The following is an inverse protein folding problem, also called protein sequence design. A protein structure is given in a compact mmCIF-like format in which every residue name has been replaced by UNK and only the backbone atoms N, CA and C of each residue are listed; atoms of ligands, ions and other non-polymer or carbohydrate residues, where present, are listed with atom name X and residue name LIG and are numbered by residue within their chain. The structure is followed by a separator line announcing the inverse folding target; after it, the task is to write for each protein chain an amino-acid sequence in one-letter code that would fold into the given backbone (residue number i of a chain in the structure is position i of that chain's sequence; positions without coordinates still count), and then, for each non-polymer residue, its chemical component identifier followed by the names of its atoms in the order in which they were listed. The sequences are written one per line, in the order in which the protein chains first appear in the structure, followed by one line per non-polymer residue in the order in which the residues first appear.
data_IF_103123424268
#
_entry.id   IF_103123424268
#
_cell.length_a   1.000
_cell.length_b   1.000
_cell.length_c   1.000
_cell.angle_alpha   90.00
_cell.angle_beta   90.00
_cell.angle_gamma   90.00
#
_symmetry.space_group_name_H-M   'P 1'
#
loop_
_entity.id
_entity.type
_entity.pdbx_description
1 polymer ?
#
# COMPACT_ATOMS: atom_id res chain seq x y z
N UNK A 1 10.45 -10.10 16.27
CA UNK A 1 9.78 -9.50 15.35
C UNK A 1 10.07 -10.16 13.96
N UNK A 2 9.77 -10.51 13.07
CA UNK A 2 10.09 -10.88 11.82
C UNK A 2 9.98 -9.53 11.02
N UNK A 3 10.82 -9.48 10.15
CA UNK A 3 10.89 -8.32 8.97
C UNK A 3 10.90 -8.95 7.48
N UNK A 4 10.21 -10.23 7.45
CA UNK A 4 10.42 -10.87 6.15
C UNK A 4 9.42 -10.18 5.19
N UNK A 5 9.79 -9.41 3.94
CA UNK A 5 8.79 -8.67 3.03
C UNK A 5 8.92 -7.54 3.19
N UNK A 6 9.78 -6.69 4.05
CA UNK A 6 9.18 -5.77 4.15
C UNK A 6 10.65 -4.90 3.37
N UNK A 7 11.59 -5.39 2.76
CA UNK A 7 12.94 -4.95 1.86
C UNK A 7 12.04 -4.23 0.77
N UNK A 8 10.65 -4.38 0.41
CA UNK A 8 10.07 -3.79 -0.35
C UNK A 8 8.82 -2.69 -0.28
N UNK A 9 8.74 -2.51 1.12
CA UNK A 9 7.81 -1.75 1.84
C UNK A 9 8.58 -0.83 2.97
N UNK A 10 9.28 0.21 2.25
CA UNK A 10 10.20 1.27 3.04
C UNK A 10 9.61 2.13 4.21
N UNK A 11 8.31 2.32 4.06
CA UNK A 11 7.70 3.18 5.04
C UNK A 11 7.19 1.85 6.25
N UNK A 12 7.14 0.42 6.36
CA UNK A 12 6.93 0.00 7.33
C UNK A 12 8.43 -0.83 7.87
N UNK A 13 9.14 -0.94 6.88
CA UNK A 13 11.15 -0.75 7.48
C UNK A 13 11.39 0.35 8.62
N UNK A 14 11.04 1.22 7.84
CA UNK A 14 11.30 2.56 8.76
C UNK A 14 10.90 2.76 10.26
N UNK A 15 9.33 2.45 9.89
CA UNK A 15 8.46 2.33 11.23
C UNK A 15 8.99 1.48 12.31
N UNK A 16 9.33 0.10 11.90
CA UNK A 16 9.66 -0.67 12.62
C UNK A 16 11.08 -0.68 12.92
N UNK A 17 11.82 0.15 12.43
CA UNK A 17 13.09 0.55 13.04
C UNK A 17 13.35 1.54 14.25
N UNK A 18 12.33 2.61 13.78
CA UNK A 18 11.69 3.87 14.96
C UNK A 18 11.17 3.33 15.90
N UNK A 19 10.41 2.58 15.75
CA UNK A 19 9.69 2.37 17.09
C UNK A 19 10.02 1.99 18.20
N UNK A 20 11.33 1.19 18.63
CA UNK A 20 11.98 0.83 19.73
C UNK A 20 12.66 2.24 20.41
N UNK A 21 12.83 3.04 19.72
CA UNK A 21 13.30 4.34 19.84
C UNK A 21 12.45 5.50 20.18
N UNK A 22 11.25 4.94 20.48
CA UNK A 22 10.20 6.00 20.90
C UNK A 22 9.61 5.88 22.06
N UNK A 23 10.03 6.15 23.28
CA UNK A 23 9.80 6.32 24.53
C UNK A 23 8.07 6.42 25.01
N UNK A 24 7.42 6.98 23.84
CA UNK A 24 5.73 7.44 24.09
C UNK A 24 5.05 7.19 22.64
N UNK A 25 3.78 7.31 23.13
CA UNK A 25 2.84 6.99 21.68
C UNK A 25 3.08 8.01 21.14
N UNK A 26 3.13 8.07 19.64
CA UNK A 26 3.30 9.31 18.99
C UNK A 26 2.40 9.46 17.49
N UNK A 27 1.69 10.19 17.16
CA UNK A 27 1.09 10.65 16.04
C UNK A 27 1.46 10.13 14.87
N UNK A 28 0.84 9.09 14.45
CA UNK A 28 1.09 8.26 13.26
C UNK A 28 0.82 9.01 11.94
N UNK A 29 -0.33 9.96 11.60
CA UNK A 29 -0.48 11.14 10.43
C UNK A 29 0.73 12.17 10.53
N UNK A 30 0.85 12.67 12.16
CA UNK A 30 2.35 13.09 12.15
C UNK A 30 3.61 12.71 11.51
N UNK A 31 3.71 11.66 11.83
CA UNK A 31 4.87 10.87 11.65
C UNK A 31 4.98 10.55 9.76
N UNK A 32 3.98 10.07 9.43
CA UNK A 32 4.17 9.98 7.46
C UNK A 32 4.17 11.11 7.18
N UNK A 33 3.68 12.32 7.62
CA UNK A 33 4.00 13.30 7.15
C UNK A 33 5.27 13.65 7.30
N UNK A 34 6.21 13.89 8.03
CA UNK A 34 7.40 13.63 8.00
C UNK A 34 8.11 13.04 7.52
N UNK A 35 7.75 11.89 7.47
CA UNK A 35 8.10 10.13 6.68
C UNK A 35 8.31 11.05 5.00
N UNK A 36 7.59 11.59 4.25
CA UNK A 36 7.58 12.08 3.54
C UNK A 36 8.48 12.88 3.14
N UNK A 37 8.56 13.85 3.94
CA UNK A 37 9.51 14.88 3.60
C UNK A 37 11.26 14.43 3.40
N UNK A 38 11.61 13.23 4.78
CA UNK A 38 12.50 13.12 4.82
C UNK A 38 13.00 12.02 3.49
N UNK A 39 12.05 11.35 2.82
CA UNK A 39 12.17 10.37 2.13
C UNK A 39 12.36 10.87 0.99
N UNK A 40 11.41 11.80 -0.01
CA UNK A 40 11.47 12.51 -1.04
C UNK A 40 12.23 14.07 -1.31
N UNK A 41 12.57 14.71 0.41
CA UNK A 41 13.02 15.65 -0.24
C UNK A 41 12.73 17.13 0.16
N UNK A 42 11.20 17.16 -0.24
CA UNK A 42 10.00 18.31 0.20
C UNK A 42 8.88 17.77 0.49
N UNK A 43 8.31 18.75 1.27
CA UNK A 43 6.73 18.60 1.50
C UNK A 43 5.64 18.73 0.47
N UNK A 44 4.93 18.23 -0.01
CA UNK A 44 3.51 18.20 -0.87
C UNK A 44 2.64 17.40 0.16
N UNK A 45 1.31 18.39 0.46
CA UNK A 45 0.25 18.23 1.17
C UNK A 45 -0.64 16.97 0.08
N UNK A 46 -0.20 16.80 -1.10
CA UNK A 46 -0.90 15.33 -1.70
C UNK A 46 -0.32 14.22 -1.54
N UNK A 47 0.74 13.96 -1.65
CA UNK A 47 1.74 12.93 -1.19
C UNK A 47 1.51 12.45 0.21
N UNK A 48 1.38 13.56 1.11
CA UNK A 48 1.15 13.20 2.74
C UNK A 48 0.09 12.34 3.15
N UNK A 49 -1.08 13.24 2.36
CA UNK A 49 -2.70 12.71 2.19
C UNK A 49 -3.11 11.67 1.25
N UNK A 50 -2.18 11.10 0.43
CA UNK A 50 -2.08 9.88 -0.67
C UNK A 50 -1.71 9.02 0.76
N UNK A 51 -0.43 8.76 1.25
CA UNK A 51 -0.19 8.20 2.74
C UNK A 51 -0.46 8.09 3.45
N UNK A 52 -1.19 9.02 3.91
CA UNK A 52 -2.55 8.80 5.37
C UNK A 52 -3.51 7.91 4.75
N UNK A 53 -4.26 8.08 3.38
CA UNK A 53 -4.87 7.71 2.89
C UNK A 53 -4.41 5.81 3.17
N UNK A 54 -3.61 5.58 2.53
CA UNK A 54 -2.72 3.89 2.56
C UNK A 54 -2.98 3.29 3.84
N UNK A 55 -2.38 4.25 4.88
CA UNK A 55 -2.41 4.24 6.06
C UNK A 55 -3.29 3.62 6.78
N UNK A 56 -4.72 4.17 6.73
CA UNK A 56 -5.70 4.54 7.19
C UNK A 56 -6.63 2.51 6.25
N UNK A 57 -6.45 2.03 5.36
CA UNK A 57 -6.58 1.05 4.18
C UNK A 57 -5.50 0.30 4.45
N UNK A 58 -5.02 0.04 3.58
CA UNK A 58 -4.37 -1.21 3.37
C UNK A 58 -3.12 -1.86 4.32
N UNK A 59 -2.71 -0.79 5.23
CA UNK A 59 -1.68 -0.69 6.22
C UNK A 59 -2.27 -1.01 7.74
N UNK A 60 -3.89 -0.88 7.71
CA UNK A 60 -4.94 -1.03 8.97
C UNK A 60 -5.58 -2.36 8.41
N UNK A 61 -4.91 -3.41 8.93
CA UNK A 61 -5.75 -4.58 9.10
C UNK A 61 -5.99 -5.12 10.70
N UNK A 62 -7.49 -5.26 10.60
CA UNK A 62 -7.97 -4.91 12.02
C UNK A 62 -7.58 -6.50 12.88
N UNK A 63 -7.22 -7.27 12.41
CA UNK A 63 -7.17 -8.80 12.71
C UNK A 63 -5.93 -9.22 12.12
N UNK A 64 -5.11 -9.22 12.91
CA UNK A 64 -3.31 -9.80 12.11
C UNK A 64 -3.32 -11.45 13.09
N UNK A 65 -4.56 -11.99 13.02
CA UNK A 65 -4.83 -13.38 13.32
C UNK A 65 -5.27 -14.00 11.71
N UNK A 66 -5.47 -13.26 11.15
CA UNK A 66 -6.24 -13.39 10.17
C UNK A 66 -5.95 -13.23 8.71
N UNK A 67 -5.09 -12.52 8.73
CA UNK A 67 -4.50 -11.64 7.61
C UNK A 67 -2.99 -12.33 7.49
N UNK A 68 -2.14 -12.73 6.67
CA UNK A 68 -0.86 -12.94 6.16
C UNK A 68 -0.33 -11.96 5.64
N UNK A 69 -0.91 -10.94 5.16
CA UNK A 69 -0.30 -10.14 4.37
C UNK A 69 -1.54 -9.15 3.41
N UNK A 70 -1.21 -8.55 2.23
CA UNK A 70 -1.97 -7.74 1.49
C UNK A 70 -2.25 -9.15 0.56
N UNK A 71 -3.47 -9.68 -0.24
CA UNK A 71 -3.69 -10.48 -1.18
C UNK A 71 -2.55 -10.06 -2.83
N UNK A 72 -2.27 -11.46 -3.06
CA UNK A 72 -1.37 -11.70 -4.49
C UNK A 72 -2.68 -10.82 -5.63
N UNK A 73 -1.69 -10.39 -6.67
CA UNK A 73 -2.15 -9.93 -7.64
C UNK A 73 -3.49 -11.19 -8.64
N UNK A 74 -4.64 -10.34 -8.79
CA UNK A 74 -5.15 -11.26 -9.24
C UNK A 74 -4.44 -12.07 -11.03
N UNK A 75 -3.56 -11.06 -11.40
CA UNK A 75 -2.78 -11.37 -12.38
C UNK A 75 -1.97 -12.71 -12.49
N UNK A 76 -1.49 -12.65 -11.25
CA UNK A 76 -0.61 -14.21 -10.62
C UNK A 76 -1.12 -15.10 -10.78
N UNK A 77 -2.98 -15.41 -10.19
CA UNK A 77 -3.68 -16.00 -10.54
C UNK A 77 -3.66 -17.32 -11.36
N UNK A 78 -3.40 -18.34 -11.57
CA UNK A 78 -4.04 -19.34 -12.44
C UNK A 78 -5.40 -19.08 -13.15
N UNK A 79 -5.67 -19.02 -14.52
CA UNK A 79 -6.85 -18.62 -15.11
C UNK A 79 -8.25 -19.96 -14.82
N UNK A 80 -9.01 -19.09 -13.53
CA UNK A 80 -10.23 -19.96 -13.65
C UNK A 80 -11.59 -19.21 -13.85
N UNK A 81 -12.36 -19.69 -13.26
CA UNK A 81 -14.20 -18.72 -13.51
C UNK A 81 -13.76 -18.12 -12.22
N UNK A 82 -13.46 -18.75 -10.91
CA UNK A 82 -13.38 -18.38 -10.04
C UNK A 82 -12.45 -18.31 -9.02
N UNK A 83 -11.17 -17.89 -9.64
CA UNK A 83 -9.93 -17.63 -8.50
C UNK A 83 -10.16 -17.45 -6.90
N UNK A 84 -10.13 -18.27 -6.43
CA UNK A 84 -10.46 -17.81 -4.64
C UNK A 84 -8.81 -17.64 -3.96
N UNK A 85 -7.41 -18.20 -4.67
CA UNK A 85 -6.41 -18.00 -4.00
C UNK A 85 -5.40 -18.22 -5.37
N UNK A 86 -4.77 -17.13 -4.92
CA UNK A 86 -3.41 -16.97 -5.78
C UNK A 86 -1.84 -17.74 -5.13
N UNK A 87 -1.66 -17.61 -3.98
CA UNK A 87 -0.55 -18.66 -3.25
C UNK A 87 -1.54 -19.50 -2.11
N UNK A 88 -0.63 -20.28 -1.51
CA UNK A 88 -0.83 -21.03 -0.50
C UNK A 88 -0.60 -20.15 1.01
N UNK A 89 -0.55 -18.71 0.64
CA UNK A 89 -0.19 -17.96 1.45
C UNK A 89 -1.32 -17.26 2.18
N UNK A 90 -1.91 -16.28 0.65
CA UNK A 90 -3.25 -15.49 1.10
C UNK A 90 -4.41 -15.66 1.09
N UNK A 91 -5.49 -15.41 1.08
CA UNK A 91 -7.14 -15.52 1.05
C UNK A 91 -7.28 -14.47 -0.01
N UNK A 92 -8.22 -14.40 -0.93
CA UNK A 92 -8.43 -13.21 -1.70
C UNK A 92 -9.43 -12.38 -0.66
N UNK A 93 -9.38 -12.07 0.52
CA UNK A 93 -10.41 -11.42 1.22
C UNK A 93 -9.54 -10.18 1.95
N UNK A 94 -10.80 -9.01 1.68
CA UNK A 94 -10.89 -7.89 1.57
C UNK A 94 -10.56 -7.44 2.80
N UNK A 95 -10.17 -6.43 3.49
CA UNK A 95 -10.05 -6.16 5.06
C UNK A 95 -10.00 -4.23 4.76
N UNK A 96 -10.00 -3.95 3.51
CA UNK A 96 -10.11 -2.17 3.11
C UNK A 96 -10.68 -2.26 1.99
N UNK A 97 -11.07 -1.04 1.60
CA UNK A 97 -11.85 -0.50 0.51
C UNK A 97 -10.20 -0.27 -0.98
N UNK A 98 -10.72 -1.30 -1.96
CA UNK A 98 -9.62 -1.11 -3.23
C UNK A 98 -9.13 0.16 -3.60
N UNK A 99 -11.01 1.21 -3.71
CA UNK A 99 -10.86 2.03 -4.01
C UNK A 99 -9.89 3.23 -3.77
N UNK A 100 -9.32 3.11 -1.76
CA UNK A 100 -9.01 3.94 -1.03
C UNK A 100 -7.35 3.85 -1.85
N UNK A 101 -6.65 2.58 -2.26
CA UNK A 101 -5.57 1.85 -2.69
C UNK A 101 -5.49 2.76 -4.45
N UNK A 102 -7.06 2.87 -5.33
CA UNK A 102 -6.34 3.58 -6.33
C UNK A 102 -6.63 5.29 -6.36
N UNK A 103 -7.10 5.66 -5.36
CA UNK A 103 -7.40 6.96 -4.94
C UNK A 103 -6.15 7.83 -4.73
N UNK A 104 -5.20 6.86 -4.06
CA UNK A 104 -3.98 7.02 -3.15
C UNK A 104 -2.71 7.20 -4.39
N UNK A 105 -2.82 6.16 -5.55
CA UNK A 105 -2.41 5.73 -6.25
C UNK A 105 -2.52 7.62 -7.49
N UNK A 106 -3.76 7.82 -7.60
CA UNK A 106 -3.93 8.86 -8.71
C UNK A 106 -3.57 10.25 -8.38
N UNK A 107 -3.38 10.22 -6.68
CA UNK A 107 -3.10 11.72 -6.10
C UNK A 107 -1.43 11.63 -6.25
N UNK A 108 -1.09 10.19 -6.39
CA UNK A 108 0.67 9.99 -6.11
C UNK A 108 1.08 11.05 -8.00
N UNK A 109 0.46 10.29 -8.69
CA UNK A 109 0.35 10.31 -10.34
C UNK A 109 0.20 12.09 -10.55
N UNK A 110 -1.26 12.77 -10.25
CA UNK A 110 -1.01 13.98 -10.28
C UNK A 110 0.12 14.91 -10.02
N UNK A 111 1.13 14.49 -9.00
CA UNK A 111 1.66 15.93 -8.68
C UNK A 111 3.47 14.37 -9.16
N UNK A 112 3.22 13.85 -10.08
CA UNK A 112 4.35 13.38 -10.14
C UNK A 112 5.43 14.01 -11.23
N UNK A 113 5.52 15.00 -11.81
CA UNK A 113 5.90 15.62 -12.45
C UNK A 113 6.77 16.77 -11.33
N UNK A 114 6.30 17.21 -10.29
CA UNK A 114 7.20 18.00 -9.06
C UNK A 114 7.95 17.00 -8.46
N UNK A 115 7.70 15.62 -8.72
CA UNK A 115 9.40 14.88 -8.39
C UNK A 115 10.22 14.11 -9.39
N UNK A 116 10.19 14.34 -10.21
CA UNK A 116 10.76 14.34 -11.90
C UNK A 116 12.23 13.80 -11.42
N UNK A 117 12.68 12.48 -10.96
CA UNK A 117 14.28 12.14 -10.97
C UNK A 117 14.50 11.63 -9.47
N UNK A 118 13.76 12.06 -8.77
CA UNK A 118 13.58 11.61 -7.30
C UNK A 118 13.36 10.02 -7.45
N UNK A 119 14.11 9.47 -7.27
CA UNK A 119 14.28 7.87 -7.23
C UNK A 119 13.08 7.07 -6.37
N UNK A 120 13.52 7.87 -5.17
CA UNK A 120 12.95 7.18 -3.88
C UNK A 120 10.91 7.65 -3.88
N UNK A 121 10.62 8.79 -4.84
CA UNK A 121 9.33 8.79 -5.27
C UNK A 121 8.86 8.13 -6.53
N UNK A 122 9.83 8.13 -7.64
CA UNK A 122 9.71 6.97 -8.70
C UNK A 122 9.25 5.42 -7.96
N UNK A 123 9.91 5.53 -7.27
CA UNK A 123 10.14 3.58 -6.89
C UNK A 123 8.76 3.39 -6.31
N UNK A 124 8.12 4.59 -5.20
CA UNK A 124 7.44 4.01 -4.37
C UNK A 124 5.85 4.50 -5.43
N UNK A 125 5.92 5.23 -6.34
CA UNK A 125 5.17 5.28 -7.39
C UNK A 125 4.65 4.16 -7.89
N UNK A 126 5.62 3.76 -8.49
CA UNK A 126 5.56 2.55 -9.19
C UNK A 126 5.40 1.18 -8.60
N UNK A 127 5.65 0.96 -6.99
CA UNK A 127 5.02 0.14 -6.25
C UNK A 127 3.43 0.18 -5.92
N UNK A 128 2.80 1.95 -5.70
CA UNK A 128 1.73 2.09 -5.47
C UNK A 128 0.77 2.09 -6.59
N UNK A 129 0.98 2.31 -8.11
CA UNK A 129 0.54 2.10 -9.09
C UNK A 129 0.36 1.01 -9.43
N UNK A 130 1.09 -0.06 -9.22
CA UNK A 130 1.03 -1.54 -9.26
C UNK A 130 -0.11 -2.65 -8.47
N UNK A 131 -0.11 -2.05 -7.23
CA UNK A 131 -1.25 -2.38 -6.43
C UNK A 131 -2.31 -2.02 -6.97
N UNK A 132 -2.36 -0.38 -7.05
CA UNK A 132 -3.88 0.04 -7.69
C UNK A 132 -4.09 -0.51 -8.93
N UNK A 133 -3.25 -1.20 -9.72
CA UNK A 133 -3.57 -1.97 -11.13
C UNK A 133 -3.97 -3.27 -10.90
N UNK A 134 -3.87 -4.57 -9.86
CA UNK A 134 -3.99 -5.48 -9.12
C UNK A 134 -5.42 -5.16 -8.38
N UNK A 135 -5.94 -4.23 -7.65
CA UNK A 135 -6.89 -4.23 -7.16
C UNK A 135 -8.35 -3.63 -8.28
N UNK A 136 -7.68 -2.85 -9.63
CA UNK A 136 -8.56 -2.68 -10.02
C UNK A 136 -9.10 -4.19 -11.38
N UNK A 137 -7.85 -4.68 -11.02
CA UNK A 137 -8.27 -5.81 -11.80
C UNK A 137 -9.49 -6.75 -10.76
N UNK A 138 -8.82 -7.02 -10.13
CA UNK A 138 -9.72 -7.57 -8.68
C UNK A 138 -11.20 -6.72 -8.98
N UNK A 139 -11.79 -5.70 -8.83
CA UNK A 139 -12.87 -5.26 -9.37
C UNK A 139 -13.67 -5.29 -10.27
N UNK A 140 -12.60 -5.23 -11.68
CA UNK A 140 -13.39 -5.93 -12.46
C UNK A 140 -13.69 -7.56 -13.00
N UNK A 141 -12.65 -8.43 -11.70
CA UNK A 141 -13.01 -9.51 -11.71
C UNK A 141 -14.79 -10.18 -11.45
N UNK A 142 -14.92 -9.10 -10.08
CA UNK A 142 -16.19 -9.20 -9.23
C UNK A 142 -17.16 -8.77 -10.41
N UNK A 143 -17.14 -8.06 -11.17
CA UNK A 143 -18.55 -7.30 -12.17
C UNK A 143 -18.52 -9.01 -13.36
N UNK A 144 -17.45 -9.33 -13.78
CA UNK A 144 -17.42 -10.48 -14.62
C UNK A 144 -18.15 -11.54 -13.90
N UNK A 145 -17.92 -12.02 -12.69
CA UNK A 145 -17.95 -13.80 -11.76
C UNK A 145 -19.79 -13.01 -11.80
N UNK A 146 -20.48 -11.46 -11.83
CA UNK A 146 -21.93 -11.32 -11.47
C UNK A 146 -22.50 -11.21 -12.65
N UNK A 147 -22.22 -11.48 -13.89
CA UNK A 147 -22.72 -11.31 -15.22
C UNK A 147 -23.08 -12.72 -16.19
#
# INVERSE_FOLDING_TARGET
MTMEGSENNPVMFELLTELPWRPQRFDKDQWLREYTVARYGKSNPTVQDAWILLSNSIYNCPDANTQQGTHESVFCARPTEHPYQVSSWSEMKDYYDPNDVIRAAAMMVSVADEFKGNNNFEYDLVDIVRQAIAEKGRLTEKVVEAA
#
